data_IF_065121830966
#
_entry.id   IF_065121830966
#
_cell.length_a   1.000
_cell.length_b   1.000
_cell.length_c   1.000
_cell.angle_alpha   90.00
_cell.angle_beta   90.00
_cell.angle_gamma   90.00
#
_symmetry.space_group_name_H-M   'P 1'
#
loop_
_entity.id
_entity.type
_entity.pdbx_description
1 polymer ?
#
# COMPACT_ATOMS: atom_id res chain seq x y z
N UNK A 1 22.31 -28.13 -6.56
CA UNK A 1 23.03 -28.10 -7.41
C UNK A 1 21.91 -27.01 -8.74
N UNK A 2 22.57 -26.69 -10.21
CA UNK A 2 21.42 -25.96 -10.54
C UNK A 2 20.94 -26.75 -11.68
N UNK A 3 19.49 -26.83 -11.81
CA UNK A 3 18.72 -27.65 -12.76
C UNK A 3 18.18 -26.79 -13.71
N UNK A 4 17.83 -26.84 -14.75
CA UNK A 4 17.20 -26.57 -15.77
C UNK A 4 15.68 -26.97 -15.64
N UNK A 5 14.48 -25.50 -15.28
CA UNK A 5 13.52 -26.03 -15.69
C UNK A 5 12.70 -25.50 -17.19
N UNK A 6 12.74 -26.63 -18.15
CA UNK A 6 11.96 -26.45 -19.10
C UNK A 6 9.93 -26.13 -19.67
N UNK A 7 9.91 -25.44 -19.84
CA UNK A 7 8.38 -24.88 -20.32
C UNK A 7 8.13 -24.68 -22.11
N UNK A 8 7.22 -26.06 -22.40
CA UNK A 8 7.11 -26.05 -24.02
C UNK A 8 5.63 -25.86 -23.38
N UNK A 9 5.49 -24.43 -25.07
CA UNK A 9 4.11 -24.12 -25.49
C UNK A 9 4.52 -24.41 -27.05
N UNK A 10 3.11 -25.75 -27.31
CA UNK A 10 2.88 -26.18 -28.54
C UNK A 10 1.32 -25.80 -29.46
N UNK A 11 1.25 -25.21 -30.51
CA UNK A 11 0.50 -25.04 -31.23
C UNK A 11 -0.01 -25.58 -32.57
N UNK A 12 -0.89 -25.29 -32.91
CA UNK A 12 -0.92 -26.11 -34.21
C UNK A 12 -1.22 -25.25 -35.66
N UNK A 13 -0.26 -23.92 -35.63
CA UNK A 13 -0.45 -23.00 -36.27
C UNK A 13 0.01 -22.85 -37.56
N UNK A 14 -0.07 -22.02 -38.39
CA UNK A 14 0.74 -21.74 -39.87
C UNK A 14 1.93 -22.14 -40.41
N UNK A 15 2.89 -22.46 -38.46
CA UNK A 15 4.16 -22.86 -38.49
C UNK A 15 4.89 -21.47 -38.62
N UNK A 16 6.39 -21.81 -38.43
CA UNK A 16 7.39 -20.64 -39.29
C UNK A 16 8.08 -21.20 -39.77
N UNK A 17 9.17 -20.48 -40.93
CA UNK A 17 10.02 -21.35 -41.80
C UNK A 17 11.12 -21.46 -41.02
N UNK A 18 12.23 -22.52 -41.22
CA UNK A 18 13.30 -22.43 -40.52
C UNK A 18 14.16 -21.49 -40.73
N UNK A 19 14.20 -20.38 -42.03
CA UNK A 19 14.96 -19.14 -42.01
C UNK A 19 14.35 -17.89 -41.44
N UNK A 20 13.22 -18.05 -40.49
CA UNK A 20 12.54 -17.09 -39.82
C UNK A 20 12.55 -16.85 -38.42
N UNK A 21 13.19 -18.30 -38.09
CA UNK A 21 13.35 -19.12 -36.42
C UNK A 21 14.12 -18.39 -35.49
N UNK A 22 14.73 -17.53 -36.28
CA UNK A 22 15.94 -16.97 -35.35
C UNK A 22 15.30 -15.46 -35.23
N UNK A 23 14.76 -14.74 -36.65
CA UNK A 23 14.61 -13.57 -36.54
C UNK A 23 13.12 -13.32 -35.60
N UNK A 24 12.25 -13.90 -35.19
CA UNK A 24 11.05 -13.73 -34.94
C UNK A 24 11.16 -13.13 -33.19
N UNK A 25 12.37 -13.18 -32.85
CA UNK A 25 12.67 -12.94 -31.56
C UNK A 25 13.78 -11.16 -31.50
N UNK A 26 13.52 -10.70 -32.93
CA UNK A 26 13.80 -9.48 -32.93
C UNK A 26 12.72 -8.57 -32.46
N UNK A 27 13.24 -7.30 -32.53
CA UNK A 27 12.25 -6.17 -32.06
C UNK A 27 11.73 -5.77 -33.48
N UNK A 28 10.31 -5.76 -33.21
CA UNK A 28 9.02 -5.03 -34.44
C UNK A 28 9.57 -6.06 -35.76
N UNK A 29 9.59 -7.49 -35.41
CA UNK A 29 9.85 -8.22 -36.92
C UNK A 29 8.23 -9.43 -36.53
N UNK A 30 7.54 -8.90 -37.28
CA UNK A 30 5.69 -9.37 -37.30
C UNK A 30 6.12 -9.97 -39.08
N UNK A 31 5.73 -11.64 -38.58
CA UNK A 31 5.79 -12.45 -40.03
C UNK A 31 4.33 -12.56 -40.18
N UNK A 32 4.35 -11.60 -41.28
CA UNK A 32 2.97 -11.77 -42.28
C UNK A 32 2.48 -12.86 -43.30
N UNK A 33 2.00 -13.83 -42.30
CA UNK A 33 1.16 -15.19 -42.64
C UNK A 33 0.00 -14.16 -43.95
N UNK A 34 0.12 -14.99 -45.52
CA UNK A 34 -0.86 -14.39 -46.14
C UNK A 34 -2.59 -13.92 -45.94
N UNK A 35 -3.13 -13.11 -46.53
CA UNK A 35 -4.15 -12.74 -46.67
C UNK A 35 -5.68 -13.47 -46.02
N UNK A 36 -5.35 -12.61 -44.27
CA UNK A 36 -6.41 -12.72 -43.77
C UNK A 36 -6.61 -11.54 -42.28
N UNK A 37 -6.67 -10.24 -42.65
CA UNK A 37 -7.39 -9.70 -41.33
C UNK A 37 -5.84 -9.22 -40.28
N UNK A 38 -5.13 -8.11 -40.63
CA UNK A 38 -4.17 -7.83 -39.35
C UNK A 38 -4.90 -7.85 -37.76
N UNK A 39 -4.44 -9.06 -37.02
CA UNK A 39 -4.30 -8.48 -35.70
C UNK A 39 -3.35 -7.99 -35.53
N UNK A 40 -2.97 -6.62 -35.28
CA UNK A 40 -2.38 -5.44 -34.24
C UNK A 40 -1.10 -6.91 -33.12
N UNK A 41 0.08 -6.23 -33.66
CA UNK A 41 1.03 -6.63 -33.02
C UNK A 41 2.25 -6.01 -33.18
N UNK A 42 2.69 -5.48 -32.51
CA UNK A 42 3.70 -4.51 -32.71
C UNK A 42 5.46 -5.54 -32.61
N UNK A 43 5.05 -6.31 -32.96
CA UNK A 43 6.40 -7.43 -33.29
C UNK A 43 7.14 -7.37 -31.89
N UNK A 44 6.62 -6.84 -30.85
CA UNK A 44 7.39 -6.80 -29.58
C UNK A 44 6.97 -7.76 -28.61
N UNK A 45 6.68 -9.01 -28.34
CA UNK A 45 5.62 -10.10 -27.66
C UNK A 45 7.06 -11.23 -27.53
N UNK A 46 7.06 -11.33 -28.45
CA UNK A 46 8.54 -12.56 -28.47
C UNK A 46 9.80 -11.78 -28.57
N UNK A 47 9.95 -10.69 -28.24
CA UNK A 47 11.54 -10.32 -27.91
C UNK A 47 11.62 -9.55 -26.90
N UNK A 48 10.88 -9.36 -26.47
CA UNK A 48 10.16 -8.80 -24.34
C UNK A 48 10.56 -10.10 -24.00
N UNK A 49 9.65 -11.49 -24.72
CA UNK A 49 9.46 -12.55 -23.43
C UNK A 49 11.33 -13.20 -23.52
N UNK A 50 11.49 -13.24 -24.66
CA UNK A 50 12.82 -13.96 -24.29
C UNK A 50 14.43 -12.88 -24.01
N UNK A 51 13.84 -11.88 -23.86
CA UNK A 51 14.81 -10.63 -23.20
C UNK A 51 14.62 -10.52 -21.55
N UNK A 52 13.43 -11.23 -21.19
CA UNK A 52 12.75 -11.50 -19.92
C UNK A 52 13.57 -13.10 -19.35
N UNK A 53 13.61 -13.76 -20.11
CA UNK A 53 14.69 -15.37 -20.08
C UNK A 53 15.48 -14.84 -19.84
N UNK A 54 16.27 -14.21 -20.77
CA UNK A 54 17.84 -13.76 -20.87
C UNK A 54 18.44 -13.59 -19.48
N UNK A 55 17.22 -12.16 -19.11
CA UNK A 55 17.93 -11.69 -17.45
C UNK A 55 17.41 -12.88 -16.64
N UNK A 56 16.78 -13.94 -16.54
CA UNK A 56 16.74 -15.27 -15.56
C UNK A 56 17.96 -16.28 -15.82
N UNK A 57 18.72 -15.90 -16.91
CA UNK A 57 19.86 -16.52 -16.89
C UNK A 57 19.74 -17.85 -17.97
N UNK A 58 17.93 -17.54 -18.61
CA UNK A 58 17.67 -18.84 -19.53
C UNK A 58 17.51 -18.48 -21.03
N UNK A 59 17.13 -18.74 -21.32
CA UNK A 59 16.53 -18.47 -23.34
C UNK A 59 15.21 -19.19 -23.64
N UNK A 60 14.58 -18.57 -24.82
CA UNK A 60 13.80 -18.83 -25.61
C UNK A 60 14.04 -19.66 -27.10
N UNK A 61 13.33 -20.88 -27.24
CA UNK A 61 14.14 -21.40 -28.43
C UNK A 61 12.93 -21.53 -29.22
N UNK A 62 12.63 -21.60 -30.15
CA UNK A 62 11.44 -22.57 -31.03
C UNK A 62 11.75 -23.80 -31.66
N UNK A 63 10.96 -24.52 -32.21
CA UNK A 63 11.18 -25.28 -33.54
C UNK A 63 9.52 -25.68 -34.04
N UNK A 64 9.43 -25.42 -35.17
CA UNK A 64 8.12 -24.84 -36.07
C UNK A 64 8.37 -25.81 -37.41
N UNK A 65 7.54 -26.55 -38.00
CA UNK A 65 7.25 -26.77 -39.35
C UNK A 65 6.37 -26.08 -40.05
N UNK A 66 6.41 -25.49 -41.25
CA UNK A 66 5.24 -24.49 -41.90
C UNK A 66 3.86 -26.00 -42.43
N UNK A 67 2.49 -24.81 -41.80
CA UNK A 67 1.24 -26.36 -41.95
C UNK A 67 1.60 -26.85 -40.66
N UNK A 68 2.14 -26.92 -39.89
CA UNK A 68 2.24 -28.14 -38.37
C UNK A 68 2.20 -27.67 -37.45
N UNK A 69 2.32 -26.49 -37.10
CA UNK A 69 2.65 -25.05 -35.69
C UNK A 69 3.73 -24.88 -35.44
N UNK A 70 4.17 -24.46 -34.61
CA UNK A 70 4.92 -24.26 -33.61
C UNK A 70 5.19 -24.86 -31.99
N UNK A 71 6.20 -25.52 -31.13
CA UNK A 71 6.89 -25.56 -30.36
C UNK A 71 7.77 -24.46 -29.95
N UNK A 72 7.60 -23.39 -28.63
CA UNK A 72 8.49 -23.01 -28.11
C UNK A 72 8.57 -23.13 -26.76
N UNK A 73 10.16 -23.14 -26.26
CA UNK A 73 10.49 -23.73 -24.92
C UNK A 73 11.25 -22.99 -24.45
N UNK A 74 10.85 -22.22 -23.53
CA UNK A 74 11.55 -21.44 -22.21
C UNK A 74 12.45 -22.65 -21.47
N UNK A 75 13.39 -22.51 -21.43
CA UNK A 75 14.47 -23.25 -20.16
C UNK A 75 15.48 -22.00 -19.39
N UNK A 76 14.97 -22.18 -18.38
CA UNK A 76 15.84 -21.23 -17.20
C UNK A 76 16.06 -22.05 -15.71
N UNK A 77 17.58 -21.62 -15.44
CA UNK A 77 18.28 -21.96 -14.32
C UNK A 77 17.57 -21.67 -13.00
N UNK A 78 17.39 -22.79 -12.04
CA UNK A 78 16.59 -22.52 -10.54
C UNK A 78 17.48 -23.61 -9.66
N UNK A 79 17.84 -23.22 -8.67
CA UNK A 79 18.70 -23.74 -7.66
C UNK A 79 17.57 -24.40 -6.95
N UNK A 80 17.10 -25.99 -6.96
CA UNK A 80 16.15 -26.81 -6.36
C UNK A 80 16.63 -26.22 -4.68
N UNK A 81 15.06 -25.81 -3.38
CA UNK A 81 15.66 -25.45 -2.45
C UNK A 81 15.12 -27.25 -1.60
N UNK A 82 15.62 -27.31 -1.27
CA UNK A 82 14.93 -28.37 -0.14
C UNK A 82 13.73 -28.18 0.59
N UNK A 83 12.58 -28.65 0.47
CA UNK A 83 11.32 -28.07 0.97
C UNK A 83 11.16 -28.13 2.82
N UNK A 84 12.17 -28.24 3.13
CA UNK A 84 12.67 -28.33 4.56
C UNK A 84 13.44 -26.98 4.74
N UNK A 85 14.11 -26.32 4.00
CA UNK A 85 15.03 -24.87 4.51
C UNK A 85 14.09 -23.62 4.34
N UNK A 86 12.98 -23.79 4.23
CA UNK A 86 12.45 -22.46 4.38
C UNK A 86 10.96 -22.28 5.30
N UNK A 87 11.80 -22.84 6.55
CA UNK A 87 10.18 -22.50 7.59
C UNK A 87 10.50 -21.07 7.75
N UNK A 88 11.13 -20.06 7.33
CA UNK A 88 11.26 -18.70 7.73
C UNK A 88 10.44 -17.49 6.74
N UNK A 89 10.10 -18.35 5.57
CA UNK A 89 9.56 -17.88 4.55
C UNK A 89 7.36 -18.34 4.99
N UNK A 90 7.24 -17.39 6.26
CA UNK A 90 5.93 -17.21 6.35
C UNK A 90 5.23 -17.99 5.31
N UNK A 91 4.63 -19.19 5.31
CA UNK A 91 3.42 -19.77 4.65
C UNK A 91 2.36 -19.07 5.61
N UNK A 92 2.27 -17.87 5.59
CA UNK A 92 0.98 -17.40 5.92
C UNK A 92 -0.31 -18.29 5.50
N UNK A 93 -0.84 -19.14 5.89
CA UNK A 93 -2.10 -20.18 5.44
C UNK A 93 -2.99 -19.02 5.17
N UNK A 94 -3.24 -18.54 3.98
CA UNK A 94 -4.62 -17.69 3.60
C UNK A 94 -6.00 -18.72 3.24
N UNK A 95 -5.68 -19.07 3.63
CA UNK A 95 -7.47 -20.31 3.86
C UNK A 95 -7.81 -19.95 5.41
N UNK A 96 -6.98 -19.59 6.10
CA UNK A 96 -7.43 -18.82 7.74
C UNK A 96 -7.57 -17.50 8.29
N UNK A 97 -7.29 -16.47 7.46
CA UNK A 97 -7.56 -14.83 7.94
C UNK A 97 -8.76 -14.86 7.40
N UNK A 98 -9.87 -15.21 8.30
CA UNK A 98 -11.56 -14.66 8.14
C UNK A 98 -11.39 -13.04 7.96
N UNK A 99 -10.86 -12.40 6.87
CA UNK A 99 -10.51 -11.21 6.78
C UNK A 99 -12.33 -10.61 6.59
N UNK A 100 -13.78 -9.87 7.72
CA UNK A 100 -14.72 -10.00 7.38
C UNK A 100 -14.31 -8.92 6.07
N UNK A 101 -15.28 -9.67 5.09
CA UNK A 101 -15.94 -9.31 3.62
C UNK A 101 -16.29 -7.53 4.16
N UNK A 102 -15.36 -6.41 3.22
CA UNK A 102 -15.26 -5.14 3.61
C UNK A 102 -15.79 -5.09 2.29
N UNK A 103 -16.51 -3.51 2.28
CA UNK A 103 -16.78 -2.56 0.97
C UNK A 103 -15.94 -2.00 0.82
N UNK A 104 -15.68 -2.13 -0.80
CA UNK A 104 -14.99 -1.11 -1.38
C UNK A 104 -15.17 -0.56 -2.58
N UNK A 105 -14.59 0.37 -2.48
CA UNK A 105 -14.70 1.65 -4.10
C UNK A 105 -13.68 2.03 -4.02
N UNK A 106 -13.49 1.29 -5.82
CA UNK A 106 -12.72 1.19 -6.63
C UNK A 106 -13.33 3.04 -7.82
N UNK A 107 -12.18 3.90 -7.71
CA UNK A 107 -12.20 4.84 -8.86
C UNK A 107 -11.28 4.98 -9.66
N UNK A 108 -11.54 4.51 -10.62
CA UNK A 108 -10.44 4.54 -11.73
C UNK A 108 -11.40 4.20 -13.30
N UNK A 109 -10.43 5.24 -14.41
CA UNK A 109 -10.89 5.90 -15.32
C UNK A 109 -10.97 5.16 -16.40
N UNK A 110 -9.74 4.19 -16.46
CA UNK A 110 -9.58 2.85 -17.35
C UNK A 110 -10.99 1.79 -17.30
N UNK A 111 -11.50 1.16 -18.39
CA UNK A 111 -12.03 0.06 -17.80
C UNK A 111 -11.59 -1.03 -17.45
N UNK A 112 -10.62 -1.69 -17.73
CA UNK A 112 -9.81 -2.94 -17.51
C UNK A 112 -9.24 -3.11 -16.69
N UNK A 113 -8.84 -1.44 -16.28
CA UNK A 113 -8.14 -1.46 -14.94
C UNK A 113 -8.60 -1.85 -13.78
N UNK A 114 -9.93 -0.99 -13.96
CA UNK A 114 -11.07 -1.26 -13.03
C UNK A 114 -11.98 -2.02 -12.79
N UNK A 115 -12.11 -3.39 -13.81
CA UNK A 115 -12.33 -4.50 -14.18
C UNK A 115 -11.11 -5.11 -13.43
N UNK A 116 -10.47 -5.55 -13.65
CA UNK A 116 -8.93 -6.10 -13.51
C UNK A 116 -9.18 -6.56 -11.34
N UNK A 117 -9.09 -5.03 -10.84
CA UNK A 117 -9.36 -4.45 -9.89
C UNK A 117 -10.57 -5.26 -8.71
N UNK A 118 -11.37 -4.84 -9.46
CA UNK A 118 -12.69 -5.51 -9.16
C UNK A 118 -12.81 -6.76 -8.80
N UNK A 119 -12.44 -7.84 -10.09
CA UNK A 119 -12.19 -9.33 -9.87
C UNK A 119 -11.58 -9.36 -8.85
N UNK A 120 -10.19 -8.68 -8.57
CA UNK A 120 -9.11 -9.40 -7.31
C UNK A 120 -9.87 -9.12 -6.07
N UNK A 121 -10.62 -8.08 -5.60
CA UNK A 121 -11.17 -7.89 -4.72
C UNK A 121 -12.30 -8.97 -4.38
N UNK A 122 -13.55 -8.73 -5.71
CA UNK A 122 -14.92 -9.98 -5.84
C UNK A 122 -13.80 -11.55 -5.20
N UNK A 123 -13.24 -11.95 -6.02
CA UNK A 123 -12.53 -13.28 -5.80
C UNK A 123 -12.45 -13.40 -4.13
N UNK A 124 -11.58 -12.41 -3.60
CA UNK A 124 -11.39 -12.45 -2.46
C UNK A 124 -12.27 -12.56 -1.60
N UNK A 125 -13.69 -12.28 -1.78
CA UNK A 125 -15.07 -11.93 -0.91
C UNK A 125 -15.63 -10.97 -0.22
N UNK A 126 -14.79 -9.40 -1.02
CA UNK A 126 -15.39 -8.30 -0.94
C UNK A 126 -16.12 -7.76 -1.85
N UNK A 127 -17.10 -6.64 -0.98
CA UNK A 127 -18.17 -6.10 -1.97
C UNK A 127 -17.21 -4.66 -2.58
N UNK A 128 -18.04 -4.80 -4.05
CA UNK A 128 -17.25 -3.67 -4.98
C UNK A 128 -18.15 -2.48 -5.54
N UNK A 129 -18.21 -1.47 -5.26
CA UNK A 129 -18.36 -0.67 -6.17
C UNK A 129 -17.57 0.24 -6.75
N UNK A 130 -17.75 1.12 -7.99
CA UNK A 130 -16.73 1.15 -9.21
C UNK A 130 -17.04 2.88 -9.23
N UNK A 131 -16.70 3.36 -10.20
CA UNK A 131 -16.48 4.89 -10.43
C UNK A 131 -15.54 5.25 -11.43
N UNK A 132 -16.27 6.10 -12.57
CA UNK A 132 -14.98 6.07 -13.65
C UNK A 132 -13.98 7.69 -13.72
N UNK A 133 -14.69 8.52 -12.72
CA UNK A 133 -13.63 9.36 -12.03
C UNK A 133 -13.65 9.90 -10.74
N UNK A 134 -12.92 10.88 -10.46
CA UNK A 134 -13.40 11.46 -8.86
C UNK A 134 -14.51 12.09 -8.64
N UNK A 135 -15.57 12.77 -9.54
CA UNK A 135 -16.71 13.15 -9.08
C UNK A 135 -18.15 11.90 -9.22
N UNK A 136 -17.70 10.89 -10.06
CA UNK A 136 -18.33 9.85 -9.78
C UNK A 136 -18.25 8.67 -7.80
N UNK A 137 -17.05 9.01 -7.45
CA UNK A 137 -16.48 8.22 -6.58
C UNK A 137 -17.00 9.08 -5.48
N UNK A 138 -17.23 10.73 -5.29
CA UNK A 138 -17.54 11.43 -4.58
C UNK A 138 -19.20 11.07 -4.27
N UNK A 139 -19.70 10.83 -5.47
CA UNK A 139 -21.37 10.71 -5.64
C UNK A 139 -21.40 9.13 -5.36
N UNK A 140 -20.83 8.21 -5.50
CA UNK A 140 -20.77 6.63 -4.50
C UNK A 140 -20.72 7.22 -3.11
N UNK A 141 -19.68 7.22 -2.70
CA UNK A 141 -19.31 8.05 -1.29
C UNK A 141 -20.59 8.60 -0.57
N UNK A 142 -20.82 9.58 -0.94
CA UNK A 142 -22.34 10.21 -0.77
C UNK A 142 -23.25 9.23 -0.14
N UNK A 143 -23.31 7.88 -0.85
CA UNK A 143 -24.73 7.59 -0.92
C UNK A 143 -24.14 5.64 -0.10
N UNK A 144 -23.36 5.75 -0.02
CA UNK A 144 -22.45 4.45 0.78
C UNK A 144 -21.24 4.70 1.65
N UNK A 145 -21.30 4.08 2.77
CA UNK A 145 -20.35 3.83 3.63
C UNK A 145 -19.26 2.94 2.93
N UNK A 146 -18.33 2.85 3.08
CA UNK A 146 -16.70 2.03 2.31
C UNK A 146 -15.93 2.07 3.33
N UNK A 147 -15.64 0.49 3.75
CA UNK A 147 -13.89 0.60 4.57
C UNK A 147 -12.98 1.10 3.88
N UNK A 148 -13.00 1.11 2.65
CA UNK A 148 -11.76 1.40 1.40
C UNK A 148 -12.14 1.50 0.24
N UNK A 149 -11.25 3.15 -0.02
CA UNK A 149 -11.34 3.64 -1.28
C UNK A 149 -10.01 3.32 -1.68
N UNK A 150 -9.91 2.72 -3.32
CA UNK A 150 -8.92 2.35 -4.06
C UNK A 150 -9.03 4.04 -5.54
N UNK A 151 -8.33 4.74 -4.86
CA UNK A 151 -8.51 6.03 -5.40
C UNK A 151 -7.31 6.25 -6.72
N UNK A 152 -7.50 6.19 -8.03
CA UNK A 152 -6.35 6.95 -9.01
C UNK A 152 -6.31 8.15 -9.15
N UNK A 153 -5.23 8.71 -9.19
CA UNK A 153 -4.27 10.09 -8.66
C UNK A 153 -4.60 10.90 -10.11
N UNK A 154 -4.71 10.01 -11.61
CA UNK A 154 -4.67 10.61 -12.17
C UNK A 154 -6.04 10.44 -13.11
N UNK A 155 -7.20 11.04 -13.31
CA UNK A 155 -8.25 10.26 -13.89
C UNK A 155 -8.91 12.04 -14.42
N UNK A 156 -9.72 11.85 -15.46
CA UNK A 156 -10.20 13.06 -16.13
C UNK A 156 -11.56 13.51 -15.44
N UNK A 157 -11.96 14.84 -15.97
CA UNK A 157 -12.87 15.53 -15.04
C UNK A 157 -12.41 16.20 -13.57
N UNK A 158 -12.02 15.13 -12.77
CA UNK A 158 -11.79 14.98 -11.37
C UNK A 158 -10.60 14.18 -11.02
N UNK A 159 -9.55 14.63 -10.57
CA UNK A 159 -8.58 13.67 -10.33
C UNK A 159 -8.68 13.29 -8.94
N UNK A 160 -7.89 12.37 -8.35
CA UNK A 160 -7.96 11.41 -7.40
C UNK A 160 -7.59 12.52 -6.08
N UNK A 161 -6.36 13.36 -5.97
CA UNK A 161 -6.13 14.28 -5.34
C UNK A 161 -7.18 14.96 -4.60
N UNK A 162 -7.89 15.17 -5.96
CA UNK A 162 -8.89 16.96 -5.52
C UNK A 162 -10.30 15.78 -4.93
N UNK A 163 -10.23 14.80 -5.22
CA UNK A 163 -11.53 14.09 -4.66
C UNK A 163 -11.44 13.79 -3.42
N UNK A 164 -10.10 13.20 -2.98
CA UNK A 164 -9.37 12.94 -1.46
C UNK A 164 -9.87 14.32 -0.61
N UNK A 165 -9.52 15.43 -0.90
CA UNK A 165 -9.23 17.01 -0.38
C UNK A 165 -11.21 16.91 0.11
N UNK A 166 -11.46 16.67 -1.15
CA UNK A 166 -12.95 16.94 -0.90
C UNK A 166 -13.60 15.93 0.18
N UNK A 167 -13.17 14.35 -0.19
CA UNK A 167 -14.34 13.58 0.87
C UNK A 167 -13.74 13.79 2.37
N UNK A 168 -12.47 14.42 2.61
CA UNK A 168 -12.15 14.58 4.05
C UNK A 168 -12.72 16.22 4.20
N UNK A 169 -12.57 16.82 3.60
CA UNK A 169 -12.88 18.60 3.85
C UNK A 169 -14.52 18.14 4.27
N UNK A 170 -15.17 17.46 3.61
CA UNK A 170 -16.56 17.91 3.45
C UNK A 170 -17.13 16.90 5.06
N UNK A 171 -16.23 16.41 5.77
CA UNK A 171 -16.79 15.49 7.37
C UNK A 171 -18.31 14.33 6.64
N UNK A 172 -18.49 14.14 5.59
CA UNK A 172 -19.31 13.53 5.05
C UNK A 172 -19.37 11.76 5.08
N UNK A 173 -20.00 11.30 4.72
CA UNK A 173 -20.19 9.75 5.72
C UNK A 173 -18.83 9.08 5.26
N UNK A 174 -18.12 8.95 4.36
CA UNK A 174 -17.13 8.51 4.59
C UNK A 174 -15.49 9.58 4.57
N UNK A 175 -15.43 10.05 5.39
CA UNK A 175 -14.49 11.27 6.11
C UNK A 175 -13.30 10.05 6.16
N UNK A 176 -13.76 9.27 7.19
CA UNK A 176 -12.49 8.56 7.55
C UNK A 176 -12.32 7.42 7.44
N UNK A 177 -12.93 7.19 5.71
CA UNK A 177 -12.85 5.71 4.78
C UNK A 177 -10.78 5.84 5.02
N UNK A 178 -10.30 4.69 4.52
CA UNK A 178 -8.80 4.45 4.58
C UNK A 178 -9.18 4.61 2.95
N UNK A 179 -8.17 5.18 2.24
CA UNK A 179 -8.19 6.45 1.05
C UNK A 179 -6.58 5.49 0.82
N UNK A 180 -6.65 4.62 -0.19
CA UNK A 180 -5.57 4.22 -1.20
C UNK A 180 -4.81 4.92 -2.22
N UNK A 181 -3.84 5.75 -2.81
CA UNK A 181 -3.55 6.34 -4.23
C UNK A 181 -3.07 5.53 -4.77
N UNK A 182 -3.57 5.65 -6.29
CA UNK A 182 -2.97 4.61 -6.98
C UNK A 182 -2.41 5.35 -7.85
N UNK A 183 -1.14 5.50 -8.58
CA UNK A 183 -0.49 6.66 -9.73
C UNK A 183 0.17 5.37 -11.00
N UNK A 184 0.29 5.57 -11.72
CA UNK A 184 1.14 4.92 -13.19
C UNK A 184 2.50 5.23 -13.00
N UNK A 185 3.16 6.39 -12.18
CA UNK A 185 4.48 6.80 -11.98
C UNK A 185 4.51 6.58 -10.74
N UNK A 186 5.82 5.96 -10.26
CA UNK A 186 6.77 5.81 -8.97
C UNK A 186 7.76 6.63 -8.78
N UNK A 187 7.60 7.84 -8.14
CA UNK A 187 8.30 8.95 -7.91
C UNK A 187 7.48 8.94 -6.28
N UNK A 188 8.28 9.32 -5.58
CA UNK A 188 8.03 10.59 -4.18
C UNK A 188 7.30 12.12 -3.99
N UNK A 189 7.10 12.13 -5.79
CA UNK A 189 6.40 13.72 -6.52
C UNK A 189 5.22 13.58 -5.54
N UNK A 190 4.33 12.83 -5.68
CA UNK A 190 2.98 12.36 -5.87
C UNK A 190 2.69 12.12 -4.00
N UNK A 191 3.63 11.40 -3.32
CA UNK A 191 3.84 11.18 -1.57
C UNK A 191 3.21 12.12 -0.86
N UNK A 192 3.63 13.46 -1.36
CA UNK A 192 4.04 14.87 -0.28
C UNK A 192 2.50 14.86 -0.80
N UNK A 193 1.70 14.95 -1.61
CA UNK A 193 0.12 15.22 -2.33
C UNK A 193 -0.43 14.75 -2.23
N UNK A 194 -0.36 13.38 -2.04
CA UNK A 194 -1.25 12.34 -1.62
C UNK A 194 -1.74 12.46 0.28
N UNK A 195 -0.42 12.93 0.65
CA UNK A 195 -0.43 12.94 2.08
C UNK A 195 -1.19 14.23 2.49
N UNK A 196 -0.66 15.03 1.68
CA UNK A 196 -1.43 16.26 2.04
C UNK A 196 -2.92 16.51 1.38
N UNK A 197 -3.45 15.75 0.39
CA UNK A 197 -4.77 15.71 0.08
C UNK A 197 -5.38 14.56 1.34
N UNK A 198 -5.31 13.97 1.79
CA UNK A 198 -5.47 12.92 2.88
C UNK A 198 -5.73 11.35 2.87
N UNK A 199 -4.60 11.04 1.73
CA UNK A 199 -4.84 9.25 1.63
C UNK A 199 -3.85 8.59 2.66
N UNK A 200 -4.35 7.47 3.15
CA UNK A 200 -3.65 7.11 4.09
C UNK A 200 -2.32 6.14 3.55
N UNK A 201 -2.65 5.14 2.08
CA UNK A 201 -1.57 5.27 1.53
C UNK A 201 -1.44 5.26 0.21
N UNK A 202 0.04 4.93 -0.40
CA UNK A 202 0.38 5.11 -1.46
C UNK A 202 0.72 3.81 -2.52
N UNK A 203 0.41 3.35 -3.93
CA UNK A 203 0.92 2.02 -3.99
C UNK A 203 0.84 2.08 -6.05
N UNK A 204 1.85 1.89 -6.56
CA UNK A 204 2.00 2.00 -7.83
C UNK A 204 1.39 1.59 -9.04
N UNK A 205 0.73 1.32 -9.71
CA UNK A 205 0.15 0.43 -10.73
C UNK A 205 1.06 -0.11 -11.86
N UNK A 206 0.80 -1.04 -12.10
CA UNK A 206 -0.35 -2.43 -11.82
C UNK A 206 -0.17 -2.54 -10.01
N UNK A 207 -1.26 -2.54 -9.37
CA UNK A 207 -1.10 -3.05 -8.12
C UNK A 207 -1.44 -4.61 -8.29
N UNK A 208 -0.50 -5.50 -7.29
CA UNK A 208 -0.84 -7.08 -7.16
C UNK A 208 -1.38 -7.78 -5.97
N UNK A 209 -1.71 -8.64 -6.21
CA UNK A 209 -3.03 -9.02 -5.12
C UNK A 209 -2.15 -9.50 -3.60
N UNK A 210 -0.95 -9.44 -3.90
CA UNK A 210 -0.16 -9.73 -2.23
C UNK A 210 -0.28 -7.89 -1.82
N UNK A 211 -0.08 -7.18 -2.50
CA UNK A 211 -0.47 -5.72 -2.03
C UNK A 211 -1.66 -5.50 -1.56
N UNK A 212 -2.51 -6.02 -2.61
CA UNK A 212 -3.76 -5.81 -2.06
C UNK A 212 -4.23 -6.11 -0.46
N UNK A 213 -3.84 -8.14 -0.45
CA UNK A 213 -4.42 -8.04 0.83
C UNK A 213 -3.33 -7.39 2.23
N UNK A 214 -2.26 -7.30 2.02
CA UNK A 214 -1.73 -6.79 2.81
C UNK A 214 -1.95 -4.96 3.49
N UNK A 215 -3.18 -4.44 2.45
CA UNK A 215 -3.36 -2.98 2.26
C UNK A 215 -4.61 -3.93 3.51
N UNK A 216 -5.72 -4.49 2.60
CA UNK A 216 -6.85 -5.19 3.69
C UNK A 216 -6.49 -5.52 4.58
N UNK A 217 -5.44 -6.52 5.10
CA UNK A 217 -5.07 -7.07 6.28
C UNK A 217 -4.92 -5.71 7.28
N UNK A 218 -4.78 -4.60 6.98
CA UNK A 218 -4.37 -3.59 7.66
C UNK A 218 -5.55 -3.15 8.21
N UNK A 219 -6.64 -2.76 7.04
CA UNK A 219 -7.99 -2.00 7.53
C UNK A 219 -9.12 -2.86 8.18
N UNK A 220 -9.11 -4.30 7.82
CA UNK A 220 -9.92 -5.31 8.57
C UNK A 220 -9.90 -5.26 10.09
N UNK A 221 -8.44 -4.97 10.68
CA UNK A 221 -7.96 -5.40 11.72
C UNK A 221 -8.51 -3.37 12.56
N UNK A 222 -9.92 -3.82 12.79
CA UNK A 222 -9.80 -2.55 13.72
C UNK A 222 -11.29 -2.52 14.59
N UNK A 223 -11.05 -2.89 16.09
CA UNK A 223 -10.08 -3.20 16.85
C UNK A 223 -9.98 -3.95 17.64
N UNK A 224 -9.34 -4.90 17.14
CA UNK A 224 -8.34 -5.60 17.87
C UNK A 224 -7.15 -5.10 18.39
N UNK A 225 -7.02 -4.14 19.44
CA UNK A 225 -5.55 -3.78 20.27
C UNK A 225 -4.63 -4.52 19.67
N UNK A 226 -3.63 -3.77 18.61
CA UNK A 226 -2.90 -4.68 17.70
C UNK A 226 -1.94 -4.67 18.88
N UNK A 227 -0.91 -6.08 19.43
CA UNK A 227 -0.18 -6.12 20.45
C UNK A 227 1.26 -5.23 19.97
N UNK A 228 0.98 -3.86 20.75
CA UNK A 228 2.34 -3.12 21.00
C UNK A 228 3.64 -3.48 19.63
N UNK A 229 3.80 -2.37 19.12
CA UNK A 229 4.63 -2.64 18.18
C UNK A 229 6.26 -3.17 18.94
N UNK A 230 6.80 -4.16 18.36
CA UNK A 230 7.15 -4.92 18.75
C UNK A 230 8.79 -4.48 19.81
N UNK A 231 9.01 -3.68 19.25
CA UNK A 231 9.72 -2.67 20.05
C UNK A 231 9.25 -1.74 21.45
N UNK A 232 8.40 -1.33 20.97
CA UNK A 232 7.64 -0.69 22.31
C UNK A 232 7.16 -2.14 22.92
N UNK A 233 6.71 -3.32 23.05
CA UNK A 233 6.31 -3.86 23.42
C UNK A 233 7.69 -4.64 24.53
N UNK A 234 8.32 -4.67 23.96
CA UNK A 234 10.18 -5.08 24.81
C UNK A 234 9.88 -3.58 25.85
N UNK A 235 10.20 -2.66 25.25
CA UNK A 235 10.48 -1.79 26.66
C UNK A 235 9.22 -1.67 27.23
N UNK A 236 8.14 -1.91 27.27
CA UNK A 236 7.09 -1.66 28.02
C UNK A 236 6.95 -3.59 29.00
N UNK A 237 7.79 -4.31 28.56
CA UNK A 237 7.66 -5.80 28.84
C UNK A 237 8.79 -5.57 29.62
N UNK A 238 10.22 -4.85 29.84
CA UNK A 238 11.61 -4.51 30.05
C UNK A 238 11.09 -3.44 31.32
N UNK A 239 10.17 -2.76 31.43
CA UNK A 239 9.38 -1.79 32.65
C UNK A 239 9.25 -2.64 33.34
N UNK A 240 8.28 -3.43 32.86
CA UNK A 240 7.00 -3.98 33.45
C UNK A 240 7.45 -5.13 34.74
N UNK A 241 8.96 -5.86 34.08
CA UNK A 241 9.59 -6.50 34.68
C UNK A 241 10.58 -5.87 35.72
N UNK A 242 11.36 -4.59 35.53
CA UNK A 242 11.74 -3.89 36.00
C UNK A 242 11.35 -2.94 37.35
N UNK A 243 9.65 -2.59 37.42
CA UNK A 243 8.79 -1.52 38.34
C UNK A 243 7.57 -2.26 38.59
N UNK A 244 7.25 -3.14 38.19
CA UNK A 244 5.93 -3.89 38.43
C UNK A 244 4.91 -3.20 37.25
N UNK A 245 4.13 -4.05 36.67
CA UNK A 245 2.58 -3.57 35.39
C UNK A 245 2.02 -2.71 35.86
N UNK A 246 1.56 -3.06 37.03
CA UNK A 246 0.22 -1.77 37.97
C UNK A 246 1.25 -0.61 38.18
N UNK A 247 2.62 -0.67 38.10
CA UNK A 247 3.27 1.01 38.67
C UNK A 247 3.57 1.38 36.99
N UNK A 248 3.58 0.49 36.00
CA UNK A 248 3.56 1.23 34.21
C UNK A 248 2.28 1.42 33.92
N UNK A 249 1.21 0.71 34.41
CA UNK A 249 -0.28 1.07 33.65
C UNK A 249 -0.29 2.65 34.52
N UNK A 250 -0.44 2.99 36.31
CA UNK A 250 -0.38 3.81 36.34
C UNK A 250 0.44 5.29 35.73
N UNK A 251 1.61 5.04 35.33
CA UNK A 251 2.63 5.76 34.94
C UNK A 251 2.17 6.24 33.34
N UNK A 252 1.92 5.49 32.67
CA UNK A 252 0.91 5.82 31.68
C UNK A 252 -0.72 6.46 31.75
N UNK A 253 -1.35 6.14 32.22
CA UNK A 253 -2.58 6.55 32.85
C UNK A 253 -2.53 8.39 33.11
N UNK A 254 -1.07 8.55 34.31
CA UNK A 254 -0.73 10.14 34.35
C UNK A 254 -0.24 10.68 32.85
N UNK A 255 0.51 9.71 32.06
CA UNK A 255 1.10 10.44 30.76
C UNK A 255 0.30 10.85 29.82
N UNK A 256 -0.85 10.03 29.64
CA UNK A 256 -2.55 10.42 28.56
C UNK A 256 -2.95 11.50 29.06
N UNK A 257 -3.13 11.53 30.63
CA UNK A 257 -4.04 12.81 31.07
C UNK A 257 -2.77 13.96 30.74
N UNK A 258 -1.37 13.98 30.87
CA UNK A 258 -0.69 15.13 30.72
C UNK A 258 -0.72 15.20 29.31
N UNK A 259 -0.90 14.43 28.44
CA UNK A 259 -0.61 14.51 26.75
C UNK A 259 -1.89 15.12 26.66
N UNK A 260 -3.22 14.82 27.30
CA UNK A 260 -4.51 16.07 26.68
C UNK A 260 -4.28 16.82 27.19
N UNK A 261 -3.92 17.34 28.34
CA UNK A 261 -4.08 18.64 28.77
C UNK A 261 -2.98 19.84 28.25
N UNK A 262 -1.80 18.54 27.77
CA UNK A 262 -0.59 19.31 26.73
C UNK A 262 -1.40 19.80 25.35
N UNK A 263 -2.09 18.91 24.73
CA UNK A 263 -3.14 18.96 23.20
C UNK A 263 -3.88 20.19 23.59
N UNK A 264 -4.36 20.42 24.53
CA UNK A 264 -5.90 21.43 24.93
C UNK A 264 -4.97 22.65 25.05
N UNK A 265 -3.75 22.85 25.55
CA UNK A 265 -2.85 24.25 25.74
C UNK A 265 -2.78 24.60 24.66
N UNK A 266 -1.99 23.71 24.09
CA UNK A 266 -1.27 23.63 22.27
C UNK A 266 -2.37 24.46 21.45
N UNK A 267 -3.85 23.93 21.32
CA UNK A 267 -4.98 24.54 20.74
C UNK A 267 -5.57 25.73 21.46
N UNK A 268 -5.85 25.56 22.65
CA UNK A 268 -6.94 26.48 22.93
C UNK A 268 -6.14 27.09 24.28
N UNK A 269 -4.77 26.94 24.57
CA UNK A 269 -4.70 27.60 26.08
C UNK A 269 -3.27 28.24 26.06
N UNK A 270 -2.70 28.51 26.84
CA UNK A 270 -1.41 29.55 27.28
C UNK A 270 -0.23 29.01 26.47
N UNK A 271 0.26 27.83 25.81
CA UNK A 271 0.84 27.71 24.61
C UNK A 271 1.00 27.73 23.21
N UNK A 272 -0.11 28.94 22.75
CA UNK A 272 -0.52 29.31 21.76
C UNK A 272 -0.22 31.02 21.80
N UNK A 273 0.88 30.90 20.49
CA UNK A 273 1.82 31.86 20.13
C UNK A 273 2.49 32.25 20.54
N UNK A 274 3.47 30.86 21.73
CA UNK A 274 4.82 30.88 22.26
C UNK A 274 5.41 29.69 21.76
N UNK A 275 6.07 30.29 20.85
CA UNK A 275 6.85 28.84 20.27
C UNK A 275 7.75 28.41 21.54
N UNK A 276 8.27 28.86 21.91
CA UNK A 276 9.72 28.58 23.33
C UNK A 276 8.79 28.28 24.03
N UNK A 277 7.63 28.12 24.56
CA UNK A 277 6.90 27.25 25.72
C UNK A 277 6.42 25.78 24.95
N UNK A 278 5.86 26.08 24.16
CA UNK A 278 5.02 25.16 23.13
C UNK A 278 6.58 24.13 23.02
N UNK A 279 7.87 24.55 22.38
CA UNK A 279 8.71 23.61 22.38
C UNK A 279 9.81 22.83 23.41
N UNK A 280 9.29 23.55 24.43
CA UNK A 280 9.50 23.30 26.06
C UNK A 280 8.57 22.50 26.22
N UNK A 281 7.62 22.53 26.23
CA UNK A 281 6.14 21.47 26.55
C UNK A 281 6.49 19.87 25.67
N UNK A 282 6.68 20.14 24.35
CA UNK A 282 6.92 19.25 23.37
C UNK A 282 8.08 18.09 23.70
N UNK A 283 9.62 18.59 24.10
CA UNK A 283 10.51 18.37 24.51
C UNK A 283 10.11 17.46 25.83
N UNK A 284 9.33 17.84 26.74
CA UNK A 284 8.99 16.54 28.17
C UNK A 284 7.96 15.89 27.65
N UNK A 285 6.99 15.83 27.05
CA UNK A 285 6.09 14.80 26.50
C UNK A 285 6.65 14.06 25.70
N UNK A 286 7.87 14.40 24.43
CA UNK A 286 8.42 12.95 23.93
C UNK A 286 9.46 12.50 24.74
N UNK A 287 10.34 13.04 25.78
CA UNK A 287 10.77 12.54 26.55
C UNK A 287 9.72 11.24 27.76
N UNK A 288 8.75 11.65 27.48
CA UNK A 288 8.00 10.59 28.49
C UNK A 288 7.26 9.79 27.23
N UNK A 289 6.91 10.02 26.66
CA UNK A 289 7.07 8.95 25.41
C UNK A 289 7.97 8.23 25.01
N UNK A 290 8.67 8.13 25.26
CA UNK A 290 10.02 7.40 24.54
C UNK A 290 10.56 6.69 25.78
N UNK A 291 10.49 6.34 27.04
CA UNK A 291 10.32 5.98 28.61
C UNK A 291 8.96 5.16 28.15
N UNK A 292 7.83 5.11 27.83
CA UNK A 292 6.86 4.92 28.07
C UNK A 292 6.96 3.80 26.77
N UNK A 293 7.98 3.53 25.72
CA UNK A 293 7.80 2.86 24.50
C UNK A 293 6.88 3.23 23.40
N UNK A 294 6.50 4.55 23.71
CA UNK A 294 5.54 5.37 22.44
C UNK A 294 6.38 5.99 21.33
N UNK A 295 6.89 4.98 20.45
CA UNK A 295 7.37 5.34 19.17
C UNK A 295 6.98 6.33 18.65
N UNK A 296 5.71 5.93 17.87
CA UNK A 296 4.77 6.63 17.63
C UNK A 296 3.99 8.18 17.80
N UNK A 297 3.94 8.06 18.79
CA UNK A 297 4.03 9.19 19.69
C UNK A 297 5.57 10.32 19.67
N UNK A 298 6.36 9.85 20.04
CA UNK A 298 8.07 10.16 19.82
C UNK A 298 8.30 10.96 18.98
N UNK A 299 8.42 10.61 18.06
CA UNK A 299 8.13 10.76 16.24
C UNK A 299 7.45 11.99 15.70
N UNK A 300 6.50 11.97 16.34
CA UNK A 300 5.40 13.34 16.03
C UNK A 300 5.67 14.21 16.94
N UNK A 301 5.91 14.28 18.68
CA UNK A 301 6.64 15.31 19.40
C UNK A 301 7.73 15.78 18.77
N UNK A 302 8.80 14.75 17.94
CA UNK A 302 9.82 15.35 17.74
C UNK A 302 9.77 16.31 16.66
N UNK A 303 8.79 15.74 15.64
CA UNK A 303 8.19 17.04 14.68
C UNK A 303 7.82 18.40 14.78
N UNK A 304 7.05 18.66 16.10
CA UNK A 304 6.48 19.48 16.62
C UNK A 304 7.66 20.24 17.07
N UNK A 305 8.40 19.49 18.39
CA UNK A 305 8.84 20.41 18.77
C UNK A 305 9.90 21.25 17.79
N UNK A 306 10.24 20.04 16.55
CA UNK A 306 11.42 21.02 15.11
C UNK A 306 10.52 21.81 14.88
N UNK A 307 9.20 22.11 14.85
CA UNK A 307 8.40 23.03 13.85
C UNK A 307 8.22 24.52 15.34
N UNK A 308 8.34 24.25 15.98
CA UNK A 308 8.22 24.77 16.92
C UNK A 308 9.30 25.76 17.68
N UNK A 309 10.47 25.24 17.13
CA UNK A 309 11.91 25.80 17.05
C UNK A 309 12.12 26.83 15.81
N UNK A 310 12.25 26.24 15.06
CA UNK A 310 11.89 27.24 13.47
C UNK A 310 11.40 28.08 13.56
N UNK A 311 9.88 28.34 14.19
CA UNK A 311 9.16 29.76 14.39
C UNK A 311 8.16 29.31 12.61
N UNK A 312 7.60 28.38 12.50
CA UNK A 312 6.95 28.26 11.37
C UNK A 312 5.38 27.80 11.78
N UNK A 313 4.68 29.22 12.11
CA UNK A 313 3.53 29.10 12.53
C UNK A 313 2.54 28.23 11.57
N UNK A 314 2.76 28.55 10.50
CA UNK A 314 1.84 27.89 9.18
C UNK A 314 0.98 26.47 9.37
N UNK A 315 1.94 25.46 10.19
CA UNK A 315 2.07 24.12 10.61
C UNK A 315 1.79 23.22 11.75
N UNK A 316 1.31 24.43 12.77
CA UNK A 316 1.21 23.44 13.70
C UNK A 316 -0.21 23.44 14.50
N UNK A 317 -0.98 23.77 13.98
CA UNK A 317 -2.54 23.16 14.11
C UNK A 317 -2.63 21.76 13.40
N UNK A 318 -2.38 21.75 12.42
CA UNK A 318 -2.57 20.39 11.52
C UNK A 318 -1.38 19.57 12.26
N UNK A 319 -0.14 19.57 12.71
CA UNK A 319 0.57 18.20 14.00
C UNK A 319 0.00 18.34 15.18
N UNK A 320 -1.08 19.58 15.47
CA UNK A 320 -0.80 18.94 17.26
C UNK A 320 -2.40 18.39 16.62
N UNK A 321 -2.90 18.69 15.52
CA UNK A 321 -4.49 17.56 14.94
C UNK A 321 -3.99 16.21 14.74
N UNK A 322 -3.19 16.02 13.86
CA UNK A 322 -2.55 14.51 14.31
C UNK A 322 -2.00 14.53 15.30
N UNK A 323 -1.30 14.62 16.12
CA UNK A 323 -0.92 14.46 17.54
C UNK A 323 -1.80 13.76 18.26
N UNK A 324 -3.34 14.52 17.97
CA UNK A 324 -4.48 13.94 18.87
C UNK A 324 -4.96 12.90 18.53
N UNK A 325 -5.03 12.49 17.09
CA UNK A 325 -5.48 11.37 16.52
C UNK A 325 -4.80 9.84 17.09
N UNK A 326 -3.53 10.29 17.16
CA UNK A 326 -2.15 9.16 17.21
C UNK A 326 -2.14 9.11 18.97
N UNK A 327 -2.17 10.30 19.53
CA UNK A 327 -2.67 10.17 21.22
C UNK A 327 -3.74 9.30 21.15
N UNK A 328 -4.86 9.13 20.39
CA UNK A 328 -6.20 8.37 21.36
C UNK A 328 -5.56 6.92 20.97
N UNK A 329 -5.29 6.52 19.42
CA UNK A 329 -5.09 5.36 19.06
C UNK A 329 -3.95 4.66 20.10
N UNK A 330 -2.66 5.75 20.64
CA UNK A 330 -1.67 4.99 21.54
C UNK A 330 -2.51 4.71 22.87
N UNK A 331 -3.22 5.62 23.16
CA UNK A 331 -3.58 5.17 24.66
C UNK A 331 -5.00 4.24 24.83
N UNK A 332 -5.34 3.55 23.23
CA UNK A 332 -6.26 2.57 23.20
C UNK A 332 -5.44 1.25 23.66
N UNK A 333 -5.03 1.53 22.76
CA UNK A 333 -3.69 1.01 22.97
C UNK A 333 -2.63 0.27 23.90
N UNK A 334 -2.34 0.81 24.51
CA UNK A 334 -1.69 0.97 26.22
C UNK A 334 -2.85 0.60 27.17
N UNK A 335 -4.65 0.71 26.69
CA UNK A 335 -5.25 0.02 28.13
C UNK A 335 -4.70 -1.19 28.21
N UNK A 336 -4.61 -1.81 26.75
CA UNK A 336 -4.84 -3.63 26.42
C UNK A 336 -3.68 -4.43 26.58
N UNK A 337 -2.48 -3.46 27.03
CA UNK A 337 -1.12 -4.40 27.45
C UNK A 337 -1.97 -4.20 29.03
#
# INVERSE_FOLDING_TARGET
>A
GIVYLKFKVTDTGAGIAPENQENIFEDFVALSFGDSRQRRGDGLGLSISRKIARLMGGDIEVKSDVGKGAIFTLSIPVQPVDKNEDKSIEQADFSQVRVNAINALIAEDNNINRKVLCDMLTVSGHTVSTAANGLDALQQADNQLFDIIFMDISMPVMGGLEATSRLRADGGLNAKAYIVGLSAHGSEEFREQAESAGMDCFHTKPIRMNALHKIIANISSAPQLTPVDEKSSLVLQELSAAIGQEKVLKAGATFYKELDIFIYQSVNGELVGDCTALAQATHKMRGAAALLGQKRLEKRLAKLEKNARDGDVADWSNDIQNLQNIAQQSKASFDSF
#
